data_IF_037583497549
#
_entry.id   IF_037583497549
#
_cell.length_a   1.000
_cell.length_b   1.000
_cell.length_c   1.000
_cell.angle_alpha   90.00
_cell.angle_beta   90.00
_cell.angle_gamma   90.00
#
_symmetry.space_group_name_H-M   'P 1'
#
loop_
_entity.id
_entity.type
_entity.pdbx_description
1 polymer ?
#
# COMPACT_ATOMS: atom_id res chain seq x y z
N UNK A 1 1.68 -13.83 -49.21
CA UNK A 1 2.02 -15.35 -49.20
C UNK A 1 0.94 -16.94 -48.73
N UNK A 2 0.21 -16.96 -49.77
CA UNK A 2 -0.20 -18.35 -50.00
C UNK A 2 -0.54 -19.26 -49.15
N UNK A 3 -2.30 -19.55 -49.51
CA UNK A 3 -2.84 -20.40 -50.44
C UNK A 3 -2.14 -22.46 -49.73
N UNK A 4 -3.42 -23.10 -49.40
CA UNK A 4 -4.47 -23.53 -50.20
C UNK A 4 -5.35 -23.97 -48.89
N UNK A 5 -6.39 -24.43 -49.40
CA UNK A 5 -7.50 -23.74 -50.28
C UNK A 5 -8.72 -25.00 -51.07
N UNK A 6 -8.97 -26.42 -50.64
CA UNK A 6 -9.93 -27.26 -51.55
C UNK A 6 -10.84 -28.07 -50.70
N UNK A 7 -12.03 -28.00 -51.80
CA UNK A 7 -13.35 -28.61 -50.85
C UNK A 7 -13.67 -30.28 -51.30
N UNK A 8 -14.98 -30.69 -51.16
CA UNK A 8 -15.82 -31.67 -51.23
C UNK A 8 -17.41 -31.59 -51.60
N UNK A 9 -17.55 -31.33 -52.41
CA UNK A 9 -18.05 -32.63 -53.84
C UNK A 9 -19.33 -33.06 -53.50
N UNK A 10 -20.30 -32.97 -54.29
CA UNK A 10 -21.83 -33.37 -53.79
C UNK A 10 -21.67 -34.40 -55.89
N UNK A 11 -21.65 -35.75 -55.88
CA UNK A 11 -22.03 -36.75 -56.18
C UNK A 11 -23.59 -37.53 -56.23
N UNK A 12 -24.70 -37.68 -56.41
CA UNK A 12 -25.47 -38.04 -57.86
C UNK A 12 -24.92 -39.52 -57.54
N UNK A 13 -26.12 -40.19 -57.39
CA UNK A 13 -26.37 -41.94 -57.69
C UNK A 13 -27.46 -41.69 -58.87
N UNK A 14 -26.78 -42.92 -59.54
CA UNK A 14 -27.53 -43.67 -60.28
C UNK A 14 -27.04 -44.99 -60.52
N UNK A 15 -28.41 -46.19 -61.06
CA UNK A 15 -27.83 -47.71 -60.73
C UNK A 15 -27.66 -47.94 -62.43
N UNK A 16 -27.06 -49.43 -62.18
CA UNK A 16 -26.87 -50.95 -62.61
C UNK A 16 -26.50 -51.95 -61.68
N UNK A 17 -27.96 -53.03 -62.39
CA UNK A 17 -27.52 -53.91 -61.90
C UNK A 17 -27.58 -54.81 -62.44
N UNK A 18 -26.95 -55.77 -62.84
CA UNK A 18 -27.05 -56.87 -64.25
C UNK A 18 -27.67 -58.72 -63.02
N UNK A 19 -28.34 -59.19 -63.61
CA UNK A 19 -29.55 -59.92 -63.05
C UNK A 19 -27.90 -61.65 -63.44
N UNK A 20 -27.93 -62.07 -61.85
CA UNK A 20 -27.35 -63.57 -62.07
C UNK A 20 -27.92 -64.58 -60.86
N UNK A 21 -28.53 -65.40 -61.94
CA UNK A 21 -30.00 -65.83 -61.07
C UNK A 21 -29.24 -67.56 -60.52
N UNK A 22 -30.16 -68.02 -59.09
CA UNK A 22 -30.15 -69.93 -58.90
C UNK A 22 -29.35 -70.37 -57.57
N UNK A 23 -30.28 -69.95 -57.09
CA UNK A 23 -30.84 -70.99 -56.33
C UNK A 23 -31.28 -70.90 -54.88
N UNK A 24 -33.01 -71.43 -54.54
CA UNK A 24 -33.64 -70.99 -53.27
C UNK A 24 -32.75 -71.70 -52.00
N UNK A 25 -32.37 -71.08 -50.31
CA UNK A 25 -32.23 -71.72 -49.24
C UNK A 25 -33.14 -70.78 -48.66
N UNK A 26 -34.60 -71.41 -49.17
CA UNK A 26 -35.47 -70.69 -47.83
C UNK A 26 -36.04 -70.71 -46.48
N UNK A 27 -35.04 -71.02 -45.76
CA UNK A 27 -34.94 -71.26 -44.24
C UNK A 27 -33.91 -71.19 -43.11
N UNK A 28 -33.48 -70.06 -43.53
CA UNK A 28 -32.13 -69.73 -43.04
C UNK A 28 -31.62 -67.83 -42.34
N UNK A 29 -32.39 -67.21 -43.50
CA UNK A 29 -31.94 -65.83 -43.08
C UNK A 29 -32.35 -64.97 -41.93
N UNK A 30 -33.15 -65.38 -41.38
CA UNK A 30 -33.52 -65.46 -39.73
C UNK A 30 -32.49 -64.96 -38.72
N UNK A 31 -32.10 -66.19 -38.47
CA UNK A 31 -30.88 -66.48 -37.49
C UNK A 31 -29.70 -65.78 -37.87
N UNK A 32 -29.71 -65.64 -39.31
CA UNK A 32 -28.37 -64.92 -39.97
C UNK A 32 -28.59 -63.26 -39.57
N UNK A 33 -29.77 -62.85 -39.57
CA UNK A 33 -29.95 -61.35 -39.26
C UNK A 33 -29.71 -61.01 -38.04
N UNK A 34 -30.25 -62.11 -37.39
CA UNK A 34 -30.22 -61.67 -35.38
C UNK A 34 -28.95 -62.29 -35.27
N UNK A 35 -28.33 -62.77 -35.75
CA UNK A 35 -26.74 -62.84 -35.44
C UNK A 35 -25.50 -61.44 -35.71
N UNK A 36 -26.13 -61.35 -36.78
CA UNK A 36 -25.65 -59.85 -37.52
C UNK A 36 -26.06 -58.58 -36.20
N UNK A 37 -27.31 -58.18 -35.84
CA UNK A 37 -28.04 -57.42 -35.07
C UNK A 37 -27.45 -57.90 -33.52
N UNK A 38 -26.86 -58.82 -33.20
CA UNK A 38 -26.32 -59.16 -32.10
C UNK A 38 -25.37 -58.77 -32.05
N UNK A 39 -23.68 -59.21 -33.02
CA UNK A 39 -22.82 -58.98 -33.43
C UNK A 39 -22.50 -56.80 -32.92
N UNK A 40 -23.58 -56.13 -34.03
CA UNK A 40 -23.29 -55.03 -34.03
C UNK A 40 -24.11 -54.15 -32.80
N UNK A 41 -25.29 -55.07 -31.58
CA UNK A 41 -25.06 -54.80 -30.58
C UNK A 41 -23.56 -54.97 -29.56
N UNK A 42 -22.87 -55.71 -29.47
CA UNK A 42 -21.41 -56.44 -29.04
C UNK A 42 -20.66 -54.86 -29.35
N UNK A 43 -20.11 -54.40 -30.73
CA UNK A 43 -19.58 -53.75 -31.40
C UNK A 43 -19.88 -52.31 -30.76
N UNK A 44 -21.30 -51.93 -30.69
CA UNK A 44 -21.63 -50.68 -30.26
C UNK A 44 -21.43 -50.41 -28.77
N UNK A 45 -21.76 -51.73 -27.61
CA UNK A 45 -21.05 -51.76 -26.56
C UNK A 45 -19.74 -51.87 -26.29
N UNK A 46 -18.85 -52.38 -27.02
CA UNK A 46 -17.24 -52.43 -26.88
C UNK A 46 -16.81 -50.32 -27.18
N UNK A 47 -17.55 -50.03 -28.14
CA UNK A 47 -17.49 -48.60 -28.59
C UNK A 47 -17.89 -47.61 -27.24
N UNK A 48 -18.85 -47.70 -26.94
CA UNK A 48 -19.52 -47.25 -25.53
C UNK A 48 -18.34 -47.39 -24.21
N UNK A 49 -18.02 -48.34 -23.93
CA UNK A 49 -16.97 -48.80 -23.36
C UNK A 49 -15.53 -48.33 -23.23
N UNK A 50 -14.73 -47.90 -24.71
CA UNK A 50 -13.88 -47.64 -24.60
C UNK A 50 -14.55 -45.98 -24.85
N UNK A 51 -15.19 -45.64 -25.04
CA UNK A 51 -15.62 -43.68 -24.78
C UNK A 51 -15.31 -43.68 -23.19
N UNK A 52 -16.11 -44.37 -22.76
CA UNK A 52 -16.08 -44.55 -21.19
C UNK A 52 -15.00 -44.27 -20.26
N UNK A 53 -13.99 -45.77 -20.52
CA UNK A 53 -12.74 -45.75 -20.31
C UNK A 53 -11.19 -44.46 -20.70
N UNK A 54 -11.72 -44.09 -21.44
CA UNK A 54 -11.03 -43.05 -22.23
C UNK A 54 -11.52 -41.65 -21.60
N UNK A 55 -12.89 -41.29 -21.34
CA UNK A 55 -13.62 -40.06 -20.83
C UNK A 55 -12.95 -39.94 -19.21
N UNK A 56 -12.72 -41.45 -18.60
CA UNK A 56 -12.92 -41.43 -17.17
C UNK A 56 -11.05 -41.47 -16.85
N UNK A 57 -10.37 -41.71 -17.85
CA UNK A 57 -8.31 -41.37 -17.86
C UNK A 57 -8.56 -38.98 -17.86
N UNK A 58 -8.96 -39.18 -19.27
CA UNK A 58 -9.06 -37.48 -19.02
C UNK A 58 -8.93 -36.79 -17.71
N UNK A 59 -10.43 -37.54 -17.42
CA UNK A 59 -11.19 -36.50 -16.22
C UNK A 59 -9.99 -36.84 -14.79
N UNK A 60 -9.64 -37.88 -14.63
CA UNK A 60 -8.49 -38.35 -14.01
C UNK A 60 -7.09 -37.13 -13.58
N UNK A 61 -6.48 -36.93 -14.69
CA UNK A 61 -5.81 -35.88 -15.14
C UNK A 61 -6.33 -34.13 -14.91
N UNK A 62 -7.54 -34.18 -14.85
CA UNK A 62 -8.40 -33.20 -14.58
C UNK A 62 -8.42 -32.74 -13.09
N UNK A 63 -8.82 -34.53 -11.89
CA UNK A 63 -8.63 -34.22 -10.77
C UNK A 63 -7.35 -33.99 -10.00
N UNK A 64 -6.39 -34.67 -10.67
CA UNK A 64 -4.82 -34.74 -10.17
C UNK A 64 -4.58 -33.24 -10.17
N UNK A 65 -4.52 -32.42 -10.88
CA UNK A 65 -4.66 -31.13 -11.88
C UNK A 65 -5.36 -30.02 -10.26
N UNK A 66 -6.50 -30.60 -10.35
CA UNK A 66 -6.95 -29.82 -9.03
C UNK A 66 -6.48 -29.90 -7.59
N UNK A 67 -6.46 -31.24 -7.12
CA UNK A 67 -6.08 -31.36 -6.23
C UNK A 67 -4.56 -31.28 -5.66
N UNK A 68 -3.87 -31.13 -6.87
CA UNK A 68 -2.31 -30.45 -6.66
C UNK A 68 -2.19 -29.38 -6.16
N UNK A 69 -3.11 -28.50 -6.33
CA UNK A 69 -3.09 -26.78 -6.18
C UNK A 69 -4.32 -26.63 -5.38
N UNK A 70 -5.32 -27.38 -5.09
CA UNK A 70 -6.31 -26.93 -4.07
C UNK A 70 -7.33 -27.75 -3.02
N UNK A 71 -6.57 -27.54 -1.66
CA UNK A 71 -7.24 -28.31 -1.05
C UNK A 71 -8.35 -27.84 0.00
N UNK A 72 -9.10 -26.98 -0.73
CA UNK A 72 -10.42 -26.11 -0.39
C UNK A 72 -11.47 -27.54 -0.56
N UNK A 73 -12.79 -27.21 0.40
CA UNK A 73 -14.21 -28.21 0.85
C UNK A 73 -14.35 -28.77 -0.72
N UNK A 74 -14.42 -28.37 -1.71
CA UNK A 74 -15.01 -28.02 -2.69
C UNK A 74 -14.19 -29.21 -3.99
N UNK A 75 -12.90 -29.05 -3.23
CA UNK A 75 -11.75 -29.80 -4.38
C UNK A 75 -12.15 -31.07 -3.63
N UNK A 76 -11.92 -31.39 -2.10
CA UNK A 76 -11.71 -32.69 -1.89
C UNK A 76 -13.41 -33.01 -1.72
N UNK A 77 -14.77 -32.27 -2.37
CA UNK A 77 -15.81 -33.12 -2.57
C UNK A 77 -15.77 -33.91 -4.63
N UNK A 78 -14.75 -32.62 -4.98
CA UNK A 78 -14.76 -33.26 -6.15
C UNK A 78 -13.86 -34.75 -6.38
N UNK A 79 -13.07 -34.96 -5.27
CA UNK A 79 -12.33 -36.17 -5.25
C UNK A 79 -13.37 -37.11 -4.81
N UNK A 80 -14.17 -36.72 -3.96
CA UNK A 80 -15.28 -37.85 -3.15
C UNK A 80 -16.33 -38.32 -4.16
N UNK A 81 -16.84 -37.02 -4.90
CA UNK A 81 -17.95 -37.50 -5.69
C UNK A 81 -16.98 -38.37 -7.10
N UNK A 82 -15.98 -37.75 -7.75
CA UNK A 82 -15.45 -38.96 -8.72
C UNK A 82 -15.29 -40.04 -8.10
N UNK A 83 -14.50 -39.95 -7.25
CA UNK A 83 -14.15 -41.95 -6.05
C UNK A 83 -15.89 -42.79 -6.49
N UNK A 84 -16.77 -42.03 -6.27
CA UNK A 84 -18.51 -42.21 -6.38
C UNK A 84 -18.52 -42.81 -7.73
N UNK A 85 -18.41 -42.00 -8.78
CA UNK A 85 -18.61 -42.35 -10.66
C UNK A 85 -17.93 -42.94 -10.82
N UNK A 86 -16.36 -43.77 -10.20
CA UNK A 86 -15.43 -44.53 -10.32
C UNK A 86 -16.38 -46.11 -10.35
N UNK A 87 -16.55 -45.59 -8.98
CA UNK A 87 -17.77 -47.41 -8.54
C UNK A 87 -18.92 -47.48 -9.67
N UNK A 88 -19.36 -46.64 -10.10
CA UNK A 88 -20.35 -46.55 -10.69
C UNK A 88 -20.24 -47.01 -12.67
N UNK A 89 -19.13 -46.50 -12.78
CA UNK A 89 -18.36 -46.85 -13.87
C UNK A 89 -17.88 -48.61 -13.74
N UNK A 90 -16.87 -49.03 -13.16
CA UNK A 90 -16.55 -50.21 -12.51
C UNK A 90 -17.94 -51.22 -12.63
N UNK A 91 -18.72 -50.87 -11.72
CA UNK A 91 -20.47 -51.68 -11.94
C UNK A 91 -21.01 -51.52 -13.35
N UNK A 92 -20.80 -50.59 -13.96
CA UNK A 92 -21.15 -50.40 -15.56
C UNK A 92 -20.48 -51.76 -16.69
N UNK A 93 -18.91 -51.48 -16.49
CA UNK A 93 -17.72 -51.91 -16.73
C UNK A 93 -18.28 -53.51 -16.67
N UNK A 94 -18.11 -53.93 -15.54
CA UNK A 94 -18.38 -55.71 -15.23
C UNK A 94 -19.50 -55.92 -15.54
N UNK A 95 -21.22 -55.43 -15.93
CA UNK A 95 -21.82 -55.84 -16.38
C UNK A 95 -21.81 -56.18 -17.76
N UNK A 96 -20.91 -55.12 -18.84
CA UNK A 96 -20.56 -55.27 -19.93
C UNK A 96 -19.99 -56.13 -20.17
N UNK A 97 -18.66 -56.57 -19.52
CA UNK A 97 -17.55 -57.81 -19.42
C UNK A 97 -18.25 -58.93 -19.29
N UNK A 98 -19.15 -59.52 -17.95
CA UNK A 98 -20.19 -59.99 -18.05
C UNK A 98 -21.18 -60.34 -19.49
N UNK A 99 -21.30 -59.43 -20.51
CA UNK A 99 -22.16 -59.60 -20.97
C UNK A 99 -21.76 -59.99 -22.66
N UNK A 100 -20.45 -59.71 -22.55
CA UNK A 100 -19.97 -60.14 -23.66
C UNK A 100 -19.47 -61.95 -23.12
N UNK A 101 -18.65 -62.09 -22.07
CA UNK A 101 -18.12 -63.40 -21.95
C UNK A 101 -19.44 -64.28 -21.73
N UNK A 102 -20.88 -63.87 -21.46
CA UNK A 102 -22.05 -64.73 -21.60
C UNK A 102 -22.39 -65.20 -23.11
N UNK A 103 -21.98 -64.45 -23.78
CA UNK A 103 -22.26 -64.87 -25.30
C UNK A 103 -21.64 -65.05 -26.72
N UNK A 104 -20.87 -66.75 -26.71
CA UNK A 104 -20.15 -66.89 -27.67
C UNK A 104 -20.83 -66.58 -29.09
N UNK A 105 -20.70 -65.30 -29.85
CA UNK A 105 -21.50 -64.88 -30.64
C UNK A 105 -20.73 -65.56 -31.93
N UNK A 106 -19.29 -66.36 -32.12
CA UNK A 106 -18.85 -67.03 -32.87
C UNK A 106 -18.58 -68.40 -33.66
N UNK A 107 -19.50 -68.75 -32.30
CA UNK A 107 -20.45 -70.33 -32.38
C UNK A 107 -21.27 -70.79 -33.53
N UNK A 108 -20.86 -71.74 -34.07
CA UNK A 108 -21.41 -72.41 -35.73
C UNK A 108 -23.32 -72.18 -35.83
N UNK A 109 -23.96 -72.94 -34.37
CA UNK A 109 -24.90 -73.37 -34.40
C UNK A 109 -25.88 -72.49 -33.15
N UNK A 110 -25.34 -71.04 -33.26
CA UNK A 110 -25.99 -70.17 -32.89
C UNK A 110 -27.58 -70.44 -32.51
N UNK A 111 -28.63 -70.17 -31.84
CA UNK A 111 -29.66 -70.23 -31.61
C UNK A 111 -30.04 -69.06 -31.78
N UNK A 112 -31.32 -68.86 -32.71
CA UNK A 112 -31.62 -67.70 -32.62
C UNK A 112 -32.42 -67.14 -31.31
N UNK A 113 -32.84 -67.73 -30.69
CA UNK A 113 -32.93 -67.34 -29.03
C UNK A 113 -32.26 -66.53 -27.91
N UNK A 114 -31.07 -67.51 -28.46
CA UNK A 114 -29.76 -67.16 -27.74
C UNK A 114 -29.20 -65.55 -28.31
N UNK A 115 -29.13 -65.72 -29.89
CA UNK A 115 -28.78 -64.16 -30.63
C UNK A 115 -29.44 -62.84 -30.06
N UNK A 116 -30.84 -63.28 -29.55
CA UNK A 116 -31.74 -62.45 -29.61
C UNK A 116 -31.03 -62.03 -28.08
N UNK A 117 -31.51 -62.77 -26.98
CA UNK A 117 -30.89 -62.85 -25.68
C UNK A 117 -29.45 -61.70 -25.55
N UNK A 118 -28.62 -62.21 -26.30
CA UNK A 118 -27.44 -61.51 -26.84
C UNK A 118 -27.16 -60.16 -27.18
N UNK A 119 -28.02 -59.20 -27.96
CA UNK A 119 -28.73 -58.41 -28.56
C UNK A 119 -29.06 -57.75 -27.64
N UNK A 120 -30.22 -58.27 -26.54
CA UNK A 120 -30.77 -57.28 -25.91
C UNK A 120 -29.74 -57.08 -24.24
N UNK A 121 -29.23 -57.70 -23.95
CA UNK A 121 -27.86 -57.74 -22.84
C UNK A 121 -26.78 -56.89 -23.09
N UNK A 122 -26.35 -57.00 -24.29
CA UNK A 122 -25.35 -56.58 -24.66
C UNK A 122 -25.92 -54.60 -25.57
N UNK A 123 -27.55 -54.69 -25.78
CA UNK A 123 -27.93 -52.80 -25.95
C UNK A 123 -28.62 -52.55 -24.23
N UNK A 124 -28.32 -53.41 -23.70
CA UNK A 124 -28.64 -53.18 -22.18
C UNK A 124 -27.32 -52.27 -21.28
N UNK A 125 -26.50 -52.82 -21.73
CA UNK A 125 -25.09 -52.86 -21.02
C UNK A 125 -24.05 -51.61 -21.93
N UNK A 126 -24.97 -51.73 -23.21
CA UNK A 126 -24.42 -50.29 -23.42
C UNK A 126 -25.00 -48.91 -23.53
N UNK A 127 -26.70 -49.07 -23.10
CA UNK A 127 -27.45 -47.84 -22.26
C UNK A 127 -26.89 -47.60 -21.41
N UNK A 128 -26.59 -48.68 -20.29
CA UNK A 128 -26.17 -48.49 -19.11
C UNK A 128 -24.99 -47.65 -18.76
N UNK A 129 -23.21 -47.69 -19.81
CA UNK A 129 -22.19 -47.26 -20.27
C UNK A 129 -22.52 -46.17 -20.71
N UNK A 130 -23.63 -45.92 -21.38
CA UNK A 130 -23.91 -44.34 -21.86
C UNK A 130 -24.19 -43.32 -21.07
N UNK A 131 -25.19 -43.93 -20.05
CA UNK A 131 -25.92 -43.39 -18.98
C UNK A 131 -24.96 -42.72 -18.28
N UNK A 132 -24.21 -43.93 -17.39
CA UNK A 132 -23.11 -43.48 -16.80
C UNK A 132 -21.81 -42.38 -17.05
N UNK A 133 -21.75 -42.45 -18.31
CA UNK A 133 -20.69 -41.67 -19.45
C UNK A 133 -21.18 -40.34 -19.54
N UNK A 134 -22.69 -40.27 -19.47
CA UNK A 134 -23.73 -38.76 -19.36
C UNK A 134 -23.17 -37.95 -17.67
N UNK A 135 -23.06 -38.96 -17.38
CA UNK A 135 -23.20 -38.28 -16.02
C UNK A 135 -21.95 -37.86 -15.41
N UNK A 136 -20.90 -38.24 -15.69
CA UNK A 136 -18.80 -38.28 -15.99
C UNK A 136 -19.05 -36.83 -17.15
N UNK A 137 -19.76 -36.67 -18.05
CA UNK A 137 -19.55 -35.67 -18.98
C UNK A 137 -20.02 -34.32 -18.15
N UNK A 138 -21.05 -34.14 -17.24
CA UNK A 138 -22.06 -33.73 -17.01
C UNK A 138 -21.13 -33.22 -15.35
N UNK A 139 -20.13 -34.13 -14.67
CA UNK A 139 -19.65 -33.53 -13.92
C UNK A 139 -18.38 -33.17 -14.25
N UNK A 140 -17.32 -33.51 -15.20
CA UNK A 140 -16.37 -32.90 -15.64
C UNK A 140 -16.64 -31.35 -15.88
N UNK A 141 -18.05 -30.98 -16.61
CA UNK A 141 -18.41 -29.72 -16.71
C UNK A 141 -18.83 -28.58 -15.90
N UNK A 142 -18.93 -29.30 -14.81
CA UNK A 142 -18.41 -28.74 -12.64
C UNK A 142 -17.62 -28.53 -12.89
N UNK A 143 -16.27 -29.39 -13.38
CA UNK A 143 -15.19 -29.07 -12.61
C UNK A 143 -14.83 -27.26 -13.43
N UNK A 144 -14.77 -26.58 -14.31
CA UNK A 144 -14.39 -25.75 -15.01
C UNK A 144 -13.70 -24.65 -13.83
N UNK A 145 -14.31 -24.52 -12.78
CA UNK A 145 -14.33 -23.24 -12.33
C UNK A 145 -13.17 -23.13 -11.04
N UNK A 146 -13.10 -24.81 -10.77
CA UNK A 146 -11.44 -25.57 -9.94
C UNK A 146 -10.71 -25.43 -10.95
N UNK A 147 -10.77 -25.67 -12.29
CA UNK A 147 -9.90 -26.10 -13.09
C UNK A 147 -8.95 -24.55 -13.43
N UNK A 148 -10.40 -24.05 -13.94
CA UNK A 148 -9.49 -22.51 -14.12
C UNK A 148 -8.66 -21.42 -12.98
N UNK A 149 -9.06 -21.95 -11.65
CA UNK A 149 -8.64 -22.03 -10.68
C UNK A 149 -7.16 -21.97 -10.27
N UNK A 150 -6.84 -23.58 -10.81
CA UNK A 150 -5.92 -24.11 -10.38
C UNK A 150 -5.14 -23.92 -11.45
N UNK A 151 -5.66 -23.57 -12.94
CA UNK A 151 -4.50 -23.17 -14.11
C UNK A 151 -3.95 -21.91 -13.87
N UNK A 152 -4.85 -20.62 -13.42
CA UNK A 152 -4.56 -19.69 -12.68
C UNK A 152 -3.40 -19.53 -11.63
N UNK A 153 -3.21 -20.53 -10.72
CA UNK A 153 -2.32 -20.45 -9.52
C UNK A 153 -0.70 -21.39 -9.79
N UNK A 154 -1.05 -22.34 -10.84
CA UNK A 154 0.17 -22.97 -11.61
C UNK A 154 0.89 -21.95 -12.62
N UNK A 155 -0.14 -21.12 -13.15
CA UNK A 155 0.64 -19.93 -13.74
C UNK A 155 1.40 -18.94 -13.47
N UNK A 156 0.81 -18.50 -12.13
CA UNK A 156 1.58 -17.30 -11.10
C UNK A 156 2.98 -18.15 -10.54
N UNK A 157 2.98 -19.22 -10.66
CA UNK A 157 3.97 -19.98 -9.34
C UNK A 157 5.35 -19.28 -10.08
N UNK A 158 5.94 -19.64 -11.00
CA UNK A 158 7.04 -19.28 -11.20
C UNK A 158 7.40 -18.03 -11.27
N UNK A 159 6.14 -17.08 -11.86
CA UNK A 159 6.58 -15.69 -11.46
C UNK A 159 6.87 -15.16 -10.12
N UNK A 160 6.26 -15.52 -9.71
CA UNK A 160 6.01 -15.14 -7.91
C UNK A 160 7.30 -15.48 -7.48
N UNK A 161 8.20 -17.09 -7.63
CA UNK A 161 9.10 -17.31 -6.86
C UNK A 161 10.47 -16.31 -7.62
N UNK A 162 10.09 -16.45 -8.75
CA UNK A 162 11.18 -15.07 -9.26
C UNK A 162 11.54 -14.08 -9.22
N UNK A 163 10.38 -13.52 -8.72
CA UNK A 163 10.11 -11.79 -7.89
C UNK A 163 10.73 -12.36 -6.76
N UNK A 164 10.34 -13.10 -5.95
CA UNK A 164 11.12 -13.62 -4.73
C UNK A 164 13.03 -13.59 -4.40
N UNK A 165 13.22 -14.03 -5.02
CA UNK A 165 14.90 -14.43 -5.55
C UNK A 165 15.54 -13.29 -6.08
N UNK A 166 14.48 -12.18 -7.05
CA UNK A 166 15.48 -11.14 -7.60
C UNK A 166 14.91 -9.98 -6.69
N UNK A 167 14.09 -10.24 -5.56
CA UNK A 167 13.98 -9.46 -4.04
C UNK A 167 14.89 -9.44 -3.40
N UNK A 168 15.07 -10.60 -3.05
CA UNK A 168 16.30 -11.02 -2.38
C UNK A 168 18.03 -10.75 -2.88
N UNK A 169 17.97 -10.64 -4.04
CA UNK A 169 19.42 -10.18 -4.47
C UNK A 169 19.51 -8.63 -4.67
N UNK A 170 18.14 -7.96 -4.90
CA UNK A 170 18.11 -6.68 -4.65
C UNK A 170 18.35 -6.00 -2.82
N UNK A 171 17.95 -6.94 -2.64
CA UNK A 171 17.91 -6.56 -1.13
C UNK A 171 19.88 -6.90 -0.44
N UNK A 172 20.39 -7.64 -1.32
CA UNK A 172 21.82 -8.24 -1.10
C UNK A 172 22.75 -6.57 -1.29
N UNK A 173 22.70 -6.87 -2.57
CA UNK A 173 23.27 -5.42 -3.40
C UNK A 173 23.16 -3.95 -3.08
N UNK A 174 21.71 -3.54 -2.01
CA UNK A 174 21.42 -2.57 -1.14
C UNK A 174 22.42 -2.68 0.01
N UNK A 175 22.39 -4.01 1.12
CA UNK A 175 22.95 -3.87 2.12
C UNK A 175 24.53 -3.56 1.43
N UNK A 176 25.09 -3.96 0.86
CA UNK A 176 26.57 -4.01 0.18
C UNK A 176 27.07 -3.18 -0.23
N UNK A 177 25.83 -1.90 -1.00
CA UNK A 177 25.93 -0.73 -1.10
C UNK A 177 26.49 0.34 0.34
N UNK A 178 25.55 -0.19 1.30
CA UNK A 178 25.59 0.78 2.50
C UNK A 178 26.68 0.46 3.03
N UNK A 179 27.28 -0.98 3.49
CA UNK A 179 28.53 -1.28 3.32
C UNK A 179 29.53 -0.72 3.11
N UNK A 180 29.73 -0.50 1.71
CA UNK A 180 30.71 0.09 1.30
C UNK A 180 30.62 1.49 1.34
N UNK A 181 29.55 2.29 1.58
CA UNK A 181 29.49 3.86 1.83
C UNK A 181 30.27 4.09 3.53
N UNK A 182 30.52 2.85 4.01
CA UNK A 182 31.35 3.05 5.67
C UNK A 182 29.58 2.86 6.78
N UNK A 183 28.72 2.47 6.56
CA UNK A 183 27.53 2.66 7.27
C UNK A 183 26.83 1.14 7.30
N UNK A 184 26.46 1.19 8.49
CA UNK A 184 25.80 0.04 9.31
C UNK A 184 24.81 -0.35 8.78
N UNK A 185 24.44 -1.86 9.12
CA UNK A 185 22.86 -2.39 8.51
C UNK A 185 22.59 -3.57 9.43
N UNK A 186 23.06 -4.05 10.44
CA UNK A 186 23.20 -4.95 11.03
C UNK A 186 21.99 -5.88 11.35
N UNK A 187 21.22 -4.90 11.40
CA UNK A 187 19.78 -5.35 11.80
C UNK A 187 19.00 -5.64 10.70
N UNK A 188 19.33 -5.28 9.94
CA UNK A 188 18.53 -5.45 7.97
C UNK A 188 19.02 -6.47 7.33
N UNK A 189 20.86 -6.85 7.75
CA UNK A 189 21.39 -7.78 7.01
C UNK A 189 21.20 -8.98 8.09
N UNK A 190 20.89 -9.03 9.70
CA UNK A 190 20.07 -10.11 10.27
C UNK A 190 18.64 -10.27 10.08
N UNK A 191 17.74 -9.69 9.57
CA UNK A 191 16.49 -10.09 8.70
C UNK A 191 16.43 -10.47 7.28
N UNK A 192 17.16 -9.92 6.54
CA UNK A 192 18.03 -10.82 5.31
C UNK A 192 18.62 -12.08 5.44
N UNK A 193 19.15 -12.60 6.40
CA UNK A 193 19.67 -13.73 6.68
C UNK A 193 18.32 -14.52 7.35
N UNK A 194 17.61 -14.24 7.85
CA UNK A 194 16.33 -14.92 8.55
C UNK A 194 15.33 -14.98 7.55
N UNK A 195 15.97 -14.79 6.11
CA UNK A 195 14.86 -15.09 5.30
C UNK A 195 15.43 -16.17 4.15
N UNK A 196 16.87 -17.05 4.95
CA UNK A 196 17.51 -17.75 4.29
C UNK A 196 16.72 -19.32 3.92
N UNK A 197 15.77 -19.54 5.22
CA UNK A 197 15.29 -20.79 5.19
C UNK A 197 13.93 -21.34 4.42
N UNK A 198 13.41 -19.60 4.17
CA UNK A 198 12.26 -19.79 3.28
C UNK A 198 12.93 -19.64 1.60
N UNK A 199 14.08 -18.89 1.70
CA UNK A 199 14.55 -19.42 0.22
C UNK A 199 15.21 -20.52 -0.15
N UNK A 200 15.33 -21.68 0.80
CA UNK A 200 15.30 -23.03 0.93
C UNK A 200 14.52 -23.63 0.15
N UNK A 201 13.25 -23.16 1.07
CA UNK A 201 11.87 -24.03 0.76
C UNK A 201 11.18 -23.85 -0.77
N UNK A 202 11.91 -22.46 -1.30
CA UNK A 202 11.23 -21.62 -2.57
C UNK A 202 12.23 -22.73 -3.53
N UNK A 203 13.66 -23.18 -3.23
CA UNK A 203 14.30 -24.07 -4.09
C UNK A 203 13.92 -25.11 -4.27
N UNK A 204 13.38 -25.93 -3.16
CA UNK A 204 12.77 -27.39 -3.32
C UNK A 204 11.44 -27.56 -4.32
N UNK A 205 10.57 -25.77 -4.06
CA UNK A 205 9.56 -25.98 -5.09
C UNK A 205 8.50 -26.33 -4.61
N UNK A 206 7.00 -26.24 -5.30
CA UNK A 206 5.57 -26.53 -4.89
C UNK A 206 5.58 -27.97 -5.09
N UNK A 207 6.28 -28.89 -5.76
CA UNK A 207 5.97 -30.30 -5.51
C UNK A 207 6.29 -31.14 -4.39
N UNK A 208 8.00 -30.44 -3.25
CA UNK A 208 7.68 -31.05 -1.89
C UNK A 208 6.55 -30.17 -1.24
N UNK A 209 6.14 -28.70 -1.45
CA UNK A 209 5.53 -27.79 -0.47
C UNK A 209 4.40 -27.62 -0.51
N UNK A 210 3.29 -27.96 -1.45
CA UNK A 210 2.24 -27.55 -2.28
C UNK A 210 2.40 -26.19 -2.77
N UNK A 211 1.34 -25.98 -4.34
CA UNK A 211 1.77 -24.60 -4.53
C UNK A 211 1.12 -23.30 -4.44
N UNK A 212 -0.07 -23.61 -3.16
CA UNK A 212 -0.29 -22.42 -2.38
C UNK A 212 0.99 -21.85 -1.15
N UNK A 213 1.56 -22.83 -0.62
CA UNK A 213 2.17 -22.49 0.33
C UNK A 213 3.75 -22.13 -0.41
N UNK A 214 3.83 -22.45 -1.57
CA UNK A 214 5.17 -21.80 -2.49
C UNK A 214 4.91 -20.42 -2.68
N UNK A 215 3.55 -20.54 -3.52
CA UNK A 215 3.11 -19.01 -3.95
C UNK A 215 2.99 -17.98 -2.73
N UNK A 216 2.58 -18.37 -1.27
CA UNK A 216 2.61 -17.24 -0.35
C UNK A 216 3.96 -16.80 0.26
N UNK A 217 4.67 -18.00 0.13
CA UNK A 217 5.53 -18.08 0.97
C UNK A 217 6.56 -16.74 -0.17
N UNK A 218 6.56 -17.44 -1.26
CA UNK A 218 7.12 -16.49 -2.38
C UNK A 218 6.72 -14.69 -2.14
N UNK A 219 5.36 -14.61 -2.21
CA UNK A 219 4.98 -13.61 -2.16
C UNK A 219 5.63 -12.86 -0.54
N UNK A 220 5.22 -13.36 0.36
CA UNK A 220 6.13 -12.82 2.02
C UNK A 220 7.63 -12.56 1.74
N UNK A 221 8.46 -13.00 0.95
CA UNK A 221 10.03 -13.14 0.55
C UNK A 221 9.95 -12.33 0.13
N UNK A 222 8.98 -11.97 -1.12
CA UNK A 222 9.26 -11.00 -2.19
C UNK A 222 9.05 -9.12 -1.26
N UNK A 223 7.93 -9.07 -0.71
CA UNK A 223 7.49 -8.01 0.51
C UNK A 223 8.83 -7.82 1.24
N UNK A 224 9.16 -9.20 1.95
CA UNK A 224 10.10 -8.73 3.21
C UNK A 224 11.54 -7.98 2.80
N UNK A 225 12.10 -9.11 1.68
CA UNK A 225 13.12 -7.91 0.80
C UNK A 225 12.82 -6.54 0.14
N UNK A 226 12.39 -6.66 -0.44
CA UNK A 226 11.54 -5.33 -0.61
C UNK A 226 11.81 -4.49 0.32
N UNK A 227 10.91 -4.32 1.66
CA UNK A 227 10.94 -3.84 2.71
C UNK A 227 12.50 -3.22 3.07
N UNK A 228 13.38 -4.63 3.50
CA UNK A 228 14.84 -4.86 3.52
C UNK A 228 15.65 -3.77 2.79
N UNK A 229 15.05 -3.75 1.41
CA UNK A 229 16.16 -2.89 0.59
C UNK A 229 15.70 -1.63 0.40
N UNK A 230 14.41 -1.21 0.74
CA UNK A 230 13.80 0.59 0.48
C UNK A 230 14.15 0.85 2.06
N UNK A 231 14.29 0.23 3.11
CA UNK A 231 15.01 0.68 4.33
C UNK A 231 16.57 0.43 4.31
N UNK A 232 17.12 0.14 3.36
CA UNK A 232 18.46 -0.04 2.93
C UNK A 232 19.41 1.68 2.20
N UNK A 233 18.48 1.63 1.24
CA UNK A 233 18.27 2.79 0.48
C UNK A 233 18.09 4.30 0.97
N UNK A 234 17.39 3.69 2.01
CA UNK A 234 17.41 5.28 2.81
C UNK A 234 18.77 5.31 3.64
N UNK A 235 19.14 4.87 4.29
CA UNK A 235 20.38 4.92 4.91
C UNK A 235 21.05 5.96 4.85
N UNK A 236 21.94 5.63 3.44
CA UNK A 236 22.81 6.99 2.95
C UNK A 236 22.42 8.88 3.03
N UNK A 237 20.82 8.81 2.48
CA UNK A 237 20.15 10.20 2.53
C UNK A 237 19.92 10.77 4.44
N UNK A 238 19.31 9.45 4.95
CA UNK A 238 19.23 9.98 6.49
C UNK A 238 20.91 10.36 6.97
N UNK A 239 21.85 9.62 6.57
CA UNK A 239 23.16 10.22 7.22
C UNK A 239 23.44 11.47 6.20
N UNK A 240 23.43 11.47 5.41
CA UNK A 240 24.06 13.53 4.48
C UNK A 240 23.02 14.39 4.90
N UNK A 241 21.47 14.03 5.12
CA UNK A 241 21.12 14.71 6.24
C UNK A 241 21.42 15.49 7.76
N UNK A 242 21.74 14.12 7.96
CA UNK A 242 22.31 14.61 9.73
C UNK A 242 23.32 15.16 9.62
N UNK A 243 24.42 15.05 8.61
CA UNK A 243 25.77 15.60 8.36
C UNK A 243 25.90 16.88 7.77
N UNK A 244 24.63 17.14 6.79
CA UNK A 244 24.34 19.14 6.25
C UNK A 244 23.81 19.59 7.79
N UNK A 245 22.80 18.89 8.96
CA UNK A 245 22.29 19.73 9.75
C UNK A 245 22.97 20.02 10.98
N UNK A 246 24.30 19.30 11.14
CA UNK A 246 25.29 19.21 11.74
C UNK A 246 26.22 20.43 11.88
N UNK A 247 26.96 20.69 10.24
CA UNK A 247 26.94 22.01 9.37
C UNK A 247 26.60 22.95 10.02
N UNK A 248 25.27 22.74 9.16
CA UNK A 248 24.03 24.47 9.80
C UNK A 248 24.14 24.88 11.17
N UNK A 249 23.88 23.80 12.06
CA UNK A 249 23.69 24.17 13.37
C UNK A 249 24.92 24.51 14.00
N UNK A 250 26.00 23.99 13.81
CA UNK A 250 27.72 24.46 13.94
C UNK A 250 28.17 26.09 13.34
N UNK A 251 27.53 26.36 12.18
CA UNK A 251 27.98 27.14 11.84
C UNK A 251 26.86 28.31 12.74
N UNK A 252 25.63 28.33 13.14
CA UNK A 252 24.62 29.22 13.61
C UNK A 252 25.06 29.09 15.01
N UNK A 253 25.52 28.11 15.77
CA UNK A 253 25.78 28.47 16.36
C UNK A 253 27.08 29.19 16.85
N UNK A 254 27.88 28.65 16.12
CA UNK A 254 29.41 30.26 16.27
C UNK A 254 29.23 31.32 15.65
N UNK A 255 28.13 31.76 15.09
CA UNK A 255 27.28 33.37 14.70
C UNK A 255 26.85 33.82 15.53
N UNK A 256 26.05 32.70 16.39
CA UNK A 256 25.37 33.55 17.71
C UNK A 256 26.31 33.78 18.81
N UNK A 257 27.31 32.62 18.98
CA UNK A 257 28.42 33.40 19.66
C UNK A 257 29.16 34.85 19.59
N UNK A 258 29.66 35.07 18.53
CA UNK A 258 29.90 36.01 18.03
C UNK A 258 28.33 37.52 18.68
N UNK A 259 27.34 37.54 18.15
CA UNK A 259 26.16 38.56 18.13
C UNK A 259 25.85 38.42 19.57
N UNK A 260 26.26 37.23 20.54
CA UNK A 260 25.87 37.42 22.29
C UNK A 260 26.58 38.07 22.54
N UNK A 261 28.30 38.38 22.32
CA UNK A 261 29.04 39.26 22.59
C UNK A 261 28.69 40.68 22.08
N UNK A 262 27.89 41.18 21.56
CA UNK A 262 27.72 42.25 21.46
C UNK A 262 26.25 43.16 22.10
N UNK A 263 25.90 41.71 23.40
CA UNK A 263 24.47 42.46 23.89
C UNK A 263 25.24 42.82 25.47
N UNK A 264 26.17 43.01 25.89
CA UNK A 264 27.03 43.87 26.58
C UNK A 264 27.01 45.26 26.66
N UNK A 265 27.50 45.61 25.11
CA UNK A 265 27.81 47.03 24.72
C UNK A 265 26.65 47.75 24.33
N UNK A 266 25.35 46.59 23.80
CA UNK A 266 23.76 47.44 23.96
C UNK A 266 23.43 47.77 25.45
N UNK A 267 23.70 46.55 26.08
CA UNK A 267 22.99 46.75 27.39
C UNK A 267 23.99 47.81 28.09
N UNK A 268 24.93 48.60 27.98
CA UNK A 268 25.70 49.59 28.82
C UNK A 268 25.09 50.50 27.97
N UNK A 269 24.77 50.84 27.01
CA UNK A 269 24.57 51.77 26.11
C UNK A 269 23.03 52.36 26.60
N UNK A 270 22.38 51.34 26.95
CA UNK A 270 21.24 51.21 27.71
C UNK A 270 21.03 51.63 29.26
N UNK A 271 21.79 51.50 30.10
CA UNK A 271 22.16 51.72 31.15
C UNK A 271 22.20 53.11 31.20
N UNK A 272 23.35 53.43 30.30
CA UNK A 272 23.89 55.32 30.24
C UNK A 272 22.33 55.92 30.23
N UNK A 273 21.51 55.35 29.01
CA UNK A 273 20.76 56.61 28.56
C UNK A 273 19.16 56.78 28.96
N UNK A 274 18.84 55.25 29.16
CA UNK A 274 17.38 55.22 29.63
C UNK A 274 17.06 54.54 31.18
N UNK A 275 15.79 54.61 31.53
CA UNK A 275 15.42 54.47 33.00
C UNK A 275 15.30 52.98 32.82
N UNK A 276 15.52 52.07 34.50
CA UNK A 276 15.90 50.78 34.30
C UNK A 276 14.50 50.24 33.94
N UNK A 277 13.30 50.45 34.18
CA UNK A 277 12.29 49.28 33.27
C UNK A 277 12.67 49.20 32.21
N UNK A 278 13.31 50.17 31.06
CA UNK A 278 13.62 50.04 29.49
C UNK A 278 14.71 48.76 29.66
N UNK A 279 15.18 48.70 30.56
CA UNK A 279 16.26 47.38 30.22
C UNK A 279 16.76 46.19 30.98
N UNK A 280 15.84 46.15 32.44
CA UNK A 280 16.41 45.36 33.66
C UNK A 280 15.71 44.12 33.24
N UNK A 281 14.86 43.76 32.70
CA UNK A 281 14.46 42.74 32.08
C UNK A 281 15.44 41.99 31.30
N UNK A 282 16.24 42.63 30.53
CA UNK A 282 17.37 42.33 29.51
C UNK A 282 18.84 41.90 30.26
N UNK A 283 19.06 42.35 31.93
CA UNK A 283 19.70 41.96 32.42
C UNK A 283 20.75 40.59 32.41
N UNK A 284 19.72 39.63 32.46
CA UNK A 284 20.42 37.82 32.40
C UNK A 284 20.42 37.44 30.51
N UNK A 285 20.11 38.10 29.44
CA UNK A 285 20.16 37.70 28.20
C UNK A 285 21.95 37.64 27.96
N UNK A 286 22.68 38.28 28.32
CA UNK A 286 24.17 37.86 27.86
C UNK A 286 24.77 36.33 28.74
N UNK A 287 24.41 36.30 29.76
CA UNK A 287 24.53 34.90 30.36
C UNK A 287 23.31 33.92 30.06
N UNK A 288 22.37 34.11 29.64
CA UNK A 288 21.58 33.17 29.25
C UNK A 288 22.20 32.39 27.76
N UNK A 289 22.28 33.87 26.46
CA UNK A 289 23.10 33.40 25.93
C UNK A 289 24.34 32.40 25.81
N UNK A 290 24.84 32.52 26.44
CA UNK A 290 26.70 32.00 26.57
C UNK A 290 26.09 30.44 27.23
N UNK A 291 25.51 30.61 28.18
CA UNK A 291 24.79 29.41 28.53
C UNK A 291 24.16 28.41 27.59
N UNK A 292 23.20 28.95 26.59
CA UNK A 292 22.48 28.06 25.44
C UNK A 292 23.23 27.93 24.70
N UNK A 293 23.99 28.41 24.42
CA UNK A 293 25.56 28.26 23.16
C UNK A 293 26.40 27.47 23.80
N UNK A 294 26.66 27.13 24.79
CA UNK A 294 27.31 26.21 25.65
C UNK A 294 26.64 25.10 25.36
N UNK A 295 25.58 24.59 25.87
CA UNK A 295 24.96 23.86 25.77
C UNK A 295 24.59 23.05 24.60
N UNK A 296 23.92 24.54 23.62
CA UNK A 296 24.22 23.51 22.33
C UNK A 296 25.71 22.95 21.49
N UNK A 297 26.58 23.41 22.27
CA UNK A 297 27.73 22.85 21.15
C UNK A 297 28.27 21.28 22.28
N UNK A 298 27.55 21.46 23.36
CA UNK A 298 28.12 19.99 23.94
C UNK A 298 26.84 19.12 22.80
N UNK A 299 25.62 19.54 23.18
CA UNK A 299 24.74 18.92 22.21
C UNK A 299 24.82 18.60 20.70
N UNK A 300 25.58 19.39 20.01
CA UNK A 300 26.19 19.09 18.65
C UNK A 300 27.49 17.63 18.77
N UNK A 301 28.33 18.11 19.85
CA UNK A 301 29.01 16.98 20.19
C UNK A 301 28.29 15.38 20.13
N UNK A 302 27.78 15.53 21.11
CA UNK A 302 26.81 14.25 21.53
C UNK A 302 25.89 13.92 20.19
N UNK A 303 25.23 15.34 19.55
CA UNK A 303 24.76 14.48 17.94
C UNK A 303 26.08 14.19 17.26
N UNK A 304 27.04 14.61 17.16
CA UNK A 304 27.84 13.97 16.26
C UNK A 304 28.46 12.58 16.83
N UNK A 305 28.46 12.44 17.97
CA UNK A 305 28.70 10.91 18.33
C UNK A 305 27.48 10.08 18.17
N UNK A 306 26.67 10.77 18.26
CA UNK A 306 25.24 10.03 17.99
C UNK A 306 25.00 9.59 16.66
N UNK A 307 25.80 10.01 15.65
CA UNK A 307 25.53 10.25 14.12
C UNK A 307 26.88 9.29 13.94
N UNK A 308 28.04 9.14 14.17
CA UNK A 308 29.08 8.32 14.28
C UNK A 308 28.91 7.14 14.96
N UNK A 309 28.09 6.76 15.49
CA UNK A 309 27.45 5.56 16.30
C UNK A 309 26.06 4.85 15.60
N UNK A 310 25.72 5.84 14.43
CA UNK A 310 25.07 5.45 13.54
C UNK A 310 22.97 5.40 14.50
N UNK A 311 23.28 5.93 15.96
CA UNK A 311 21.96 6.32 16.19
C UNK A 311 21.03 7.32 15.58
N UNK A 312 20.64 6.91 14.83
CA UNK A 312 19.80 7.88 14.08
C UNK A 312 18.85 8.66 14.85
N UNK A 313 17.54 8.20 15.69
CA UNK A 313 16.88 8.97 16.60
C UNK A 313 17.36 9.58 17.53
N UNK A 314 18.91 9.13 18.02
CA UNK A 314 19.12 10.06 18.71
C UNK A 314 19.57 11.22 18.65
N UNK A 315 20.54 10.84 17.80
CA UNK A 315 21.23 12.35 16.83
C UNK A 315 19.80 13.12 16.05
N UNK A 316 18.71 12.92 15.29
CA UNK A 316 17.99 13.24 15.50
C UNK A 316 17.12 14.28 16.40
N UNK A 317 17.12 13.98 17.49
CA UNK A 317 16.82 14.47 18.53
C UNK A 317 17.59 15.46 19.26
N UNK A 318 18.82 15.89 19.40
CA UNK A 318 19.65 16.10 19.82
C UNK A 318 20.09 17.33 19.08
N UNK A 319 19.53 17.32 18.05
CA UNK A 319 19.91 18.31 16.12
C UNK A 319 18.68 19.00 16.90
N UNK A 320 17.22 18.68 16.70
CA UNK A 320 15.94 19.48 17.37
C UNK A 320 15.93 20.32 18.42
N UNK A 321 16.97 20.19 19.77
CA UNK A 321 17.19 20.20 21.06
C UNK A 321 18.19 21.47 20.65
N UNK A 322 19.53 21.38 19.85
CA UNK A 322 20.23 22.15 19.49
C UNK A 322 19.29 23.60 19.05
N UNK A 323 18.68 23.01 17.80
CA UNK A 323 18.18 24.01 17.18
C UNK A 323 16.83 25.04 17.95
N UNK A 324 16.21 24.48 18.90
CA UNK A 324 15.21 24.98 20.24
C UNK A 324 16.36 26.11 20.55
N UNK A 325 17.13 25.55 21.09
CA UNK A 325 18.37 26.02 21.99
C UNK A 325 18.81 27.90 21.06
N UNK A 326 19.42 27.08 19.86
CA UNK A 326 19.70 28.76 19.37
C UNK A 326 18.79 29.56 18.77
N UNK A 327 17.05 28.69 18.53
CA UNK A 327 16.07 29.74 18.34
C UNK A 327 15.91 30.67 19.13
N UNK A 328 15.70 30.14 20.50
CA UNK A 328 15.65 30.66 21.71
C UNK A 328 16.98 32.32 21.93
N UNK A 329 17.89 31.98 22.12
CA UNK A 329 19.02 32.57 21.87
C UNK A 329 19.44 33.63 21.19
N UNK A 330 18.99 32.94 20.00
CA UNK A 330 19.11 34.25 18.73
C UNK A 330 17.72 35.60 18.57
N UNK A 331 16.56 35.03 19.12
CA UNK A 331 15.50 35.91 19.74
C UNK A 331 15.79 36.26 21.16
N UNK A 332 16.11 36.54 22.06
CA UNK A 332 16.71 36.81 22.98
C UNK A 332 17.79 37.96 22.81
N UNK A 333 18.69 37.24 22.20
CA UNK A 333 19.99 38.30 21.51
C UNK A 333 19.42 39.76 20.54
N UNK A 334 18.68 39.44 19.75
CA UNK A 334 18.08 40.05 18.63
C UNK A 334 17.34 41.35 19.70
N UNK A 335 16.29 40.45 20.49
CA UNK A 335 15.93 41.37 21.37
C UNK A 335 15.82 42.73 22.43
N UNK A 336 17.39 42.54 22.17
CA UNK A 336 17.98 43.47 23.49
C UNK A 336 18.26 44.65 22.33
N UNK A 337 18.99 44.27 21.01
CA UNK A 337 19.43 45.16 19.93
C UNK A 337 18.53 46.00 19.58
N UNK A 338 17.19 45.74 19.31
CA UNK A 338 15.90 46.09 18.90
C UNK A 338 15.30 46.66 20.00
N UNK A 339 15.30 46.64 21.35
CA UNK A 339 14.98 47.24 22.25
C UNK A 339 15.49 49.12 21.65
N UNK A 340 17.13 49.01 21.95
CA UNK A 340 17.66 49.78 22.09
C UNK A 340 17.68 50.79 20.69
N UNK A 341 17.16 50.30 19.27
CA UNK A 341 16.99 50.77 18.27
C UNK A 341 15.57 51.64 18.27
N UNK A 342 14.54 50.67 19.18
CA UNK A 342 13.27 51.22 19.32
C UNK A 342 13.15 52.84 20.39
N UNK A 343 13.89 52.63 21.16
CA UNK A 343 14.04 53.47 22.47
C UNK A 343 14.56 54.59 21.87
N UNK A 344 15.57 54.90 20.88
CA UNK A 344 16.34 55.35 20.32
C UNK A 344 15.33 56.42 19.19
N UNK A 345 14.17 55.80 18.45
CA UNK A 345 14.00 56.34 17.78
C UNK A 345 12.25 57.04 18.54
N UNK A 346 11.95 56.42 19.73
CA UNK A 346 10.64 57.15 20.34
C UNK A 346 11.91 58.61 21.22
N UNK A 347 12.92 58.48 21.77
CA UNK A 347 13.52 59.19 22.34
C UNK A 347 13.61 60.56 21.53
N UNK A 348 14.21 60.43 20.12
CA UNK A 348 13.91 61.41 18.83
C UNK A 348 13.17 62.22 18.72
N UNK A 349 11.97 60.96 18.53
CA UNK A 349 10.49 61.69 18.03
C UNK A 349 9.51 60.71 18.97
N UNK A 350 8.90 61.44 20.03
CA UNK A 350 8.03 60.35 20.50
C UNK A 350 6.45 60.83 20.22
N UNK A 351 7.03 62.01 19.18
CA UNK A 351 5.11 62.39 18.78
C UNK A 351 4.78 61.63 17.31
N UNK A 352 5.73 60.72 16.69
CA UNK A 352 5.50 59.80 15.61
C UNK A 352 4.99 58.76 16.23
N UNK A 353 5.01 58.68 17.10
CA UNK A 353 4.15 57.07 17.80
C UNK A 353 2.96 57.31 18.40
N UNK A 354 2.58 59.08 19.26
CA UNK A 354 1.45 59.07 19.51
C UNK A 354 0.65 59.63 18.20
N UNK A 355 1.06 60.34 17.38
CA UNK A 355 0.08 61.05 16.18
C UNK A 355 -0.45 59.44 14.81
N UNK A 356 0.65 58.05 14.96
CA UNK A 356 0.42 56.91 14.18
C UNK A 356 -0.79 56.41 15.65
N UNK A 357 -0.65 56.36 16.77
CA UNK A 357 -1.82 55.52 17.43
C UNK A 357 -3.23 56.58 17.63
N UNK A 358 -3.31 57.89 17.90
CA UNK A 358 -4.36 58.96 17.77
C UNK A 358 -5.03 58.30 16.06
N UNK A 359 -4.25 58.20 14.93
CA UNK A 359 -4.86 58.03 14.14
C UNK A 359 -5.38 56.59 13.72
N UNK A 360 -4.74 55.55 14.31
CA UNK A 360 -5.91 54.28 14.42
C UNK A 360 -7.02 54.07 15.25
N UNK A 361 -6.85 54.82 16.33
CA UNK A 361 -8.03 55.15 16.81
C UNK A 361 -9.35 55.74 16.50
N UNK A 362 -8.96 57.18 16.02
CA UNK A 362 -9.74 57.81 14.77
C UNK A 362 -10.55 57.33 13.92
N UNK A 363 -9.52 56.38 13.27
CA UNK A 363 -9.81 55.94 11.80
C UNK A 363 -11.15 54.69 12.63
N UNK A 364 -11.00 53.75 13.72
CA UNK A 364 -11.49 52.91 13.74
C UNK A 364 -12.94 53.47 14.55
N UNK A 365 -13.15 55.11 15.10
CA UNK A 365 -14.15 55.51 15.72
C UNK A 365 -14.98 56.02 14.31
N UNK A 366 -14.40 56.29 13.28
CA UNK A 366 -14.91 56.96 12.15
C UNK A 366 -15.45 55.53 11.59
N UNK A 367 -14.78 54.37 11.33
CA UNK A 367 -15.59 53.04 11.23
C UNK A 367 -16.58 52.71 12.03
N UNK A 368 -16.70 52.51 13.45
CA UNK A 368 -17.50 52.44 14.42
C UNK A 368 -19.36 53.40 14.71
N UNK A 369 -18.48 54.78 14.39
CA UNK A 369 -19.98 55.79 13.37
C UNK A 369 -20.39 55.42 12.42
N UNK A 370 -20.14 54.47 11.15
CA UNK A 370 -20.09 54.84 9.63
C UNK A 370 -21.68 53.92 9.71
N UNK A 371 -22.86 54.96 8.89
CA UNK A 371 -24.33 54.69 9.07
C UNK A 371 -24.78 54.44 10.12
N UNK A 372 -24.43 55.06 11.30
CA UNK A 372 -24.98 55.70 13.00
C UNK A 372 -25.15 57.08 13.06
N UNK A 373 -26.31 56.91 13.60
CA UNK A 373 -26.22 58.32 14.85
C UNK A 373 -25.43 58.45 16.14
N UNK A 374 -25.66 57.34 16.86
CA UNK A 374 -25.67 56.82 17.99
C UNK A 374 -24.19 55.90 17.65
N UNK A 375 -23.00 55.92 18.64
CA UNK A 375 -22.34 54.88 18.18
C UNK A 375 -22.56 53.63 19.16
N UNK A 376 -22.38 52.12 19.03
CA UNK A 376 -22.18 51.35 19.63
C UNK A 376 -21.64 51.16 21.11
N UNK A 377 -22.31 50.88 22.20
CA UNK A 377 -21.86 51.37 23.46
C UNK A 377 -20.36 50.11 23.33
N UNK A 378 -20.61 48.84 22.61
CA UNK A 378 -19.99 47.41 22.55
C UNK A 378 -18.76 47.62 22.00
N UNK A 379 -18.51 48.99 20.74
CA UNK A 379 -17.18 49.32 20.26
C UNK A 379 -16.75 51.16 20.60
N UNK A 380 -17.63 51.21 21.08
CA UNK A 380 -17.25 53.11 21.38
C UNK A 380 -16.60 52.51 22.59
N UNK A 381 -16.59 51.93 23.88
CA UNK A 381 -16.56 52.07 25.40
C UNK A 381 -15.05 51.77 25.20
N UNK A 382 -14.38 50.67 24.29
CA UNK A 382 -13.32 50.26 24.10
C UNK A 382 -12.14 50.81 23.43
N UNK A 383 -13.01 51.55 22.48
CA UNK A 383 -12.13 53.18 22.31
C UNK A 383 -11.95 53.88 22.57
N UNK A 384 -12.58 54.64 23.84
CA UNK A 384 -12.45 55.57 24.79
C UNK A 384 -11.82 55.57 25.58
N UNK A 385 -11.73 54.09 26.00
CA UNK A 385 -10.55 53.48 27.02
C UNK A 385 -9.21 53.39 26.28
N UNK A 386 -9.66 53.11 24.93
CA UNK A 386 -8.38 53.35 24.29
C UNK A 386 -7.67 55.04 23.97
N UNK A 387 -8.16 55.50 23.70
CA UNK A 387 -7.92 57.04 24.08
C UNK A 387 -7.78 57.27 25.70
N UNK A 388 -7.88 57.37 27.00
CA UNK A 388 -7.53 57.51 27.92
C UNK A 388 -6.58 56.91 28.22
N UNK A 389 -6.13 55.31 27.65
CA UNK A 389 -4.62 54.71 27.98
C UNK A 389 -3.90 55.36 27.36
N UNK A 390 -3.74 56.29 26.27
CA UNK A 390 -2.96 56.82 25.08
C UNK A 390 -2.48 58.18 26.02
N UNK A 391 -3.44 59.08 26.73
CA UNK A 391 -3.42 59.81 26.72
C UNK A 391 -2.52 59.87 28.35
N UNK A 392 -2.75 58.70 29.02
CA UNK A 392 -1.74 58.66 30.31
C UNK A 392 -0.33 57.68 29.81
N UNK A 393 -0.47 57.11 28.60
CA UNK A 393 0.79 56.53 28.63
C UNK A 393 1.74 58.17 27.82
N UNK A 394 1.19 59.03 27.47
CA UNK A 394 1.66 60.57 27.39
C UNK A 394 2.48 61.00 28.16
N UNK A 395 1.76 60.88 29.44
CA UNK A 395 2.23 61.79 30.89
C UNK A 395 3.23 61.29 31.54
N UNK A 396 3.49 59.84 30.85
CA UNK A 396 4.61 58.68 31.81
C UNK A 396 6.09 59.32 30.74
N UNK A 397 5.80 60.03 29.30
CA UNK A 397 7.11 60.96 29.58
C UNK A 397 7.56 62.11 29.52
N UNK A 398 6.47 62.74 30.97
CA UNK A 398 7.11 63.45 31.28
C UNK A 398 8.34 63.38 32.58
N UNK A 399 9.25 64.04 32.73
CA UNK A 399 10.13 64.17 33.77
C UNK A 399 11.55 64.06 33.18
N UNK A 400 13.02 63.50 34.31
CA UNK A 400 13.88 63.54 33.60
C UNK A 400 14.74 61.99 33.02
N UNK A 401 13.88 61.11 32.96
CA UNK A 401 13.99 60.16 32.51
C UNK A 401 12.89 59.22 32.30
N UNK A 402 12.16 59.20 31.34
CA UNK A 402 11.03 58.77 31.11
C UNK A 402 10.86 57.28 30.99
N UNK A 403 9.68 56.38 30.96
CA UNK A 403 9.80 55.31 30.84
C UNK A 403 9.01 54.85 29.37
N UNK A 404 9.85 55.32 28.38
CA UNK A 404 9.72 55.33 26.79
C UNK A 404 9.56 53.71 26.64
N UNK A 405 10.28 52.37 27.36
CA UNK A 405 9.48 51.35 27.16
C UNK A 405 8.10 51.08 27.51
N UNK A 406 7.71 51.74 28.53
CA UNK A 406 6.40 51.52 28.93
C UNK A 406 5.52 52.35 27.80
N UNK A 407 5.57 53.11 27.58
CA UNK A 407 5.13 53.94 26.75
C UNK A 407 5.30 53.32 25.45
N UNK A 408 6.34 52.86 24.86
CA UNK A 408 5.99 51.98 23.84
C UNK A 408 5.54 50.60 23.16
N UNK A 409 5.37 50.04 24.68
CA UNK A 409 4.23 48.86 25.11
C UNK A 409 2.51 49.31 25.29
N UNK A 410 2.57 50.30 25.74
CA UNK A 410 1.24 50.55 25.76
C UNK A 410 0.48 50.99 24.65
N UNK A 411 1.46 51.72 23.92
CA UNK A 411 0.92 52.85 23.02
C UNK A 411 0.61 51.29 21.80
N UNK A 412 1.48 50.57 21.48
CA UNK A 412 1.30 49.19 20.57
C UNK A 412 -0.07 48.16 21.06
N UNK A 413 -0.28 48.01 22.62
CA UNK A 413 -1.43 47.73 23.10
C UNK A 413 -2.43 48.01 23.36
N UNK A 414 -2.73 49.49 23.09
CA UNK A 414 -3.45 50.40 22.41
C UNK A 414 -4.21 50.41 21.05
N UNK A 415 -2.61 49.94 20.24
CA UNK A 415 -3.33 49.77 18.65
C UNK A 415 -3.81 48.28 18.20
N UNK A 416 -3.28 47.67 19.12
CA UNK A 416 -4.02 45.75 19.34
C UNK A 416 -5.18 46.14 19.71
N UNK A 417 -6.14 46.95 20.90
CA UNK A 417 -7.02 46.66 21.48
C UNK A 417 -8.02 47.24 20.06
N UNK A 418 -7.81 48.59 19.16
CA UNK A 418 -8.14 48.74 18.03
C UNK A 418 -8.55 48.41 17.41
N UNK A 419 -7.28 47.86 16.99
CA UNK A 419 -7.33 46.36 15.40
C UNK A 419 -8.47 45.58 16.27
N UNK A 420 -8.58 45.02 16.83
CA UNK A 420 -9.52 43.48 18.12
C UNK A 420 -11.24 44.68 17.12
N UNK A 421 -11.68 45.62 17.69
CA UNK A 421 -12.66 46.67 17.64
C UNK A 421 -13.17 46.47 16.13
N UNK A 422 -12.16 47.00 15.48
CA UNK A 422 -11.85 46.87 13.41
C UNK A 422 -12.77 45.54 13.19
N UNK A 423 -11.83 45.09 13.65
CA UNK A 423 -12.45 43.55 12.76
C UNK A 423 -13.30 43.33 13.60
N UNK A 424 -14.02 43.29 14.94
CA UNK A 424 -15.37 42.92 15.11
C UNK A 424 -16.30 43.63 14.31
N UNK A 425 -16.34 44.96 14.14
CA UNK A 425 -17.69 45.97 13.10
C UNK A 425 -17.55 45.19 12.24
N UNK A 426 -16.05 44.69 11.51
CA UNK A 426 -16.13 44.13 10.21
C UNK A 426 -16.88 42.73 9.91
N UNK A 427 -16.49 42.11 10.81
CA UNK A 427 -17.08 40.68 10.78
C UNK A 427 -18.53 40.80 11.14
N UNK A 428 -19.66 41.60 11.97
CA UNK A 428 -20.92 41.77 12.34
C UNK A 428 -21.58 42.38 10.98
N UNK A 429 -20.68 43.64 10.58
CA UNK A 429 -21.23 43.76 8.97
C UNK A 429 -21.28 42.89 7.74
N UNK A 430 -20.06 42.02 8.46
CA UNK A 430 -20.19 40.67 7.10
C UNK A 430 -21.38 39.70 7.31
N UNK A 431 -21.87 39.38 8.84
CA UNK A 431 -22.65 38.67 8.88
C UNK A 431 -24.10 39.47 8.14
N UNK A 432 -24.01 40.30 8.83
CA UNK A 432 -25.34 41.36 8.07
C UNK A 432 -25.84 41.60 6.92
N UNK A 433 -24.73 40.93 6.06
CA UNK A 433 -24.60 40.94 4.52
C UNK A 433 -25.43 39.29 3.71
N UNK A 434 -25.66 38.85 4.84
CA UNK A 434 -26.25 37.12 4.16
C UNK A 434 -27.53 36.73 5.42
#
# INVERSE_FOLDING_TARGET
>A
MTLVGLPLLVALALPVSFAGGGTRRWFGGRAESQRAEAQAAKDAAAAAFYELDTAQRDLRISIDTITAVDDSPAARRAVTDFEALGRRIDEASGRYINAVDAHDLDRDDLEAAAANRARTELSAAKDQLGQVKQELDRFESGLGPLLGKAETQLARLAPAVERARQALLAASNALDAVRSSGLRADDLAARLAALGPELTKLNQGAGQHGVPQTLERATQVAREAEAIRAQADQLPERAAEIDHRLVSLRTRAQALTTRAGQVDPVLSELRRRFSAACWQDLQQVPQQAGENVRQAELKLKEAQAARDAQRWPDATSLLSTVRALLNTTDEAVSAAGDRLRRLNAVQKDPQQEIDRTRFAIRDAQRLAMTGRTTPDPRHARPLDEAVARLDQAITTLEGRHPDYWHFLTETEAVRQSVTRVVTQIREERGTAGH
#
